data_IF_814348241299
#
_entry.id   IF_814348241299
#
_cell.length_a   1.000
_cell.length_b   1.000
_cell.length_c   1.000
_cell.angle_alpha   90.00
_cell.angle_beta   90.00
_cell.angle_gamma   90.00
#
_symmetry.space_group_name_H-M   'P 1'
#
loop_
_entity.id
_entity.type
_entity.pdbx_description
1 polymer ?
#
# COMPACT_ATOMS: atom_id res chain seq x y z
N UNK A 1 2.45 -43.69 -21.39
CA UNK A 1 1.69 -43.43 -22.62
C UNK A 1 0.42 -43.56 -22.26
N UNK A 2 -0.64 -42.74 -22.53
CA UNK A 2 -0.70 -41.84 -23.68
C UNK A 2 -1.95 -41.39 -23.22
N UNK A 3 -2.13 -39.64 -22.99
CA UNK A 3 -2.48 -38.59 -23.22
C UNK A 3 -2.11 -37.39 -22.25
N UNK A 4 -1.08 -37.17 -23.10
CA UNK A 4 -0.35 -35.72 -23.20
C UNK A 4 -1.24 -35.30 -24.64
N UNK A 5 -1.24 -34.04 -24.26
CA UNK A 5 -1.63 -33.38 -25.86
C UNK A 5 -2.75 -33.20 -26.53
N UNK A 6 -3.71 -32.65 -25.88
CA UNK A 6 -4.93 -32.03 -26.77
C UNK A 6 -5.42 -30.95 -25.51
N UNK A 7 -4.65 -29.39 -25.34
CA UNK A 7 -5.07 -28.08 -25.55
C UNK A 7 -4.28 -26.86 -25.35
N UNK A 8 -3.07 -27.72 -26.04
CA UNK A 8 -2.21 -26.27 -26.55
C UNK A 8 -2.50 -25.48 -28.26
N UNK A 9 -3.40 -24.78 -27.96
CA UNK A 9 -3.62 -23.41 -28.76
C UNK A 9 -4.46 -22.58 -28.34
N UNK A 10 -4.11 -21.36 -27.18
CA UNK A 10 -4.37 -20.19 -27.09
C UNK A 10 -3.11 -19.61 -28.20
N UNK A 11 -3.28 -19.09 -29.05
CA UNK A 11 -2.67 -18.39 -30.01
C UNK A 11 -1.56 -17.69 -29.05
N UNK A 12 -0.28 -17.70 -29.61
CA UNK A 12 0.83 -16.72 -29.71
C UNK A 12 0.39 -15.97 -30.37
N UNK A 13 -0.20 -14.78 -30.18
CA UNK A 13 -0.55 -13.43 -31.07
C UNK A 13 0.93 -12.73 -30.46
N UNK A 14 1.87 -13.18 -30.35
CA UNK A 14 2.94 -12.04 -30.79
C UNK A 14 2.66 -11.26 -32.02
N UNK A 15 1.82 -9.85 -31.33
CA UNK A 15 1.56 -8.66 -32.10
C UNK A 15 3.13 -8.19 -31.99
N UNK A 16 3.89 -7.82 -33.49
CA UNK A 16 5.05 -7.31 -33.73
C UNK A 16 4.55 -5.40 -33.69
N UNK A 17 4.34 -5.16 -32.96
CA UNK A 17 4.31 -3.58 -32.98
C UNK A 17 4.93 -2.85 -32.24
N UNK A 18 5.59 -2.33 -32.25
CA UNK A 18 6.66 -1.00 -31.87
C UNK A 18 5.22 -0.01 -31.26
N UNK A 19 4.87 0.13 -29.86
CA UNK A 19 3.85 0.68 -29.16
C UNK A 19 4.07 1.75 -28.72
N UNK A 20 3.67 3.07 -28.74
CA UNK A 20 4.21 4.05 -28.45
C UNK A 20 3.32 5.13 -27.42
N UNK A 21 3.22 5.01 -26.56
CA UNK A 21 2.41 5.69 -25.39
C UNK A 21 1.57 7.25 -25.11
N UNK A 22 0.93 7.77 -24.46
CA UNK A 22 0.70 8.50 -23.80
C UNK A 22 1.02 8.73 -22.53
N UNK A 23 2.19 9.25 -21.93
CA UNK A 23 2.61 9.59 -20.81
C UNK A 23 2.08 10.04 -19.90
N UNK A 24 2.24 10.36 -18.53
CA UNK A 24 1.59 11.02 -17.08
C UNK A 24 2.33 11.98 -17.63
N UNK A 25 2.27 13.64 -17.39
CA UNK A 25 3.29 14.66 -17.43
C UNK A 25 4.52 14.10 -16.79
N UNK A 26 5.70 14.98 -17.77
CA UNK A 26 7.11 13.92 -17.43
C UNK A 26 7.22 14.83 -15.87
N UNK A 27 7.48 13.98 -15.49
CA UNK A 27 8.09 14.17 -13.93
C UNK A 27 6.58 14.14 -12.63
N UNK A 28 5.58 14.23 -12.83
CA UNK A 28 4.11 13.89 -12.36
C UNK A 28 4.16 12.19 -11.55
N UNK A 29 4.36 12.21 -10.36
CA UNK A 29 4.05 11.28 -9.60
C UNK A 29 2.17 10.72 -9.52
N UNK A 30 1.98 9.53 -9.37
CA UNK A 30 0.65 8.78 -9.27
C UNK A 30 -0.33 9.68 -8.26
N UNK A 31 0.19 9.89 -7.45
CA UNK A 31 -0.03 10.54 -5.94
C UNK A 31 -0.49 12.24 -6.59
N UNK A 32 0.11 12.98 -7.64
CA UNK A 32 -0.22 14.40 -7.83
C UNK A 32 -1.42 13.94 -8.83
N UNK A 33 -1.57 12.88 -9.42
CA UNK A 33 -2.81 12.92 -10.29
C UNK A 33 -4.12 12.64 -9.55
N UNK A 34 -3.87 11.53 -8.18
CA UNK A 34 -4.87 11.80 -7.19
C UNK A 34 -4.89 13.11 -6.58
N UNK A 35 -4.22 13.97 -5.95
CA UNK A 35 -4.26 14.93 -5.54
C UNK A 35 -4.96 15.76 -6.47
N UNK A 36 -4.61 16.31 -8.09
CA UNK A 36 -4.77 17.15 -8.69
C UNK A 36 -6.58 16.92 -9.60
N UNK A 37 -6.36 16.02 -9.25
CA UNK A 37 -8.14 15.11 -9.33
C UNK A 37 -9.50 15.51 -8.44
N UNK A 38 -10.57 15.51 -9.43
CA UNK A 38 -11.57 15.59 -8.43
C UNK A 38 -12.49 14.23 -8.20
N UNK A 39 -12.37 13.64 -8.78
CA UNK A 39 -12.72 12.98 -8.54
C UNK A 39 -11.87 11.43 -9.37
N UNK A 40 -12.24 10.04 -8.32
CA UNK A 40 -10.85 8.87 -8.17
C UNK A 40 -11.48 7.64 -8.48
N UNK A 41 -12.03 6.88 -9.27
CA UNK A 41 -12.92 5.75 -9.70
C UNK A 41 -12.12 4.41 -9.73
N UNK A 42 -11.79 3.44 -8.91
CA UNK A 42 -11.76 1.90 -9.38
C UNK A 42 -12.17 1.68 -10.37
N UNK A 43 -12.23 1.38 -11.73
CA UNK A 43 -13.28 0.80 -12.73
C UNK A 43 -12.67 -0.49 -13.06
N UNK A 44 -13.69 -1.76 -14.01
CA UNK A 44 -13.61 -2.33 -14.57
C UNK A 44 -14.27 -2.06 -16.35
N UNK A 45 -13.13 -2.21 -17.15
CA UNK A 45 -14.08 -1.81 -18.47
C UNK A 45 -14.76 -3.17 -19.37
N UNK A 46 -16.14 -2.83 -19.30
CA UNK A 46 -17.32 -3.43 -19.51
C UNK A 46 -17.07 -3.49 -21.60
N UNK A 47 -16.36 -3.16 -22.09
CA UNK A 47 -16.57 -3.41 -23.61
C UNK A 47 -15.50 -2.44 -24.42
N UNK A 48 -14.71 -3.39 -25.14
CA UNK A 48 -13.89 -3.02 -26.27
C UNK A 48 -14.98 -2.01 -27.41
N UNK A 49 -14.69 -1.14 -28.06
CA UNK A 49 -14.74 -0.59 -29.34
C UNK A 49 -14.08 -0.08 -30.37
N UNK A 50 -14.41 -1.06 -31.28
CA UNK A 50 -13.77 -0.97 -32.60
C UNK A 50 -13.62 0.52 -33.34
N UNK A 51 -12.44 0.75 -34.20
CA UNK A 51 -11.88 2.19 -34.91
C UNK A 51 -13.72 2.39 -35.51
N UNK A 52 -14.83 3.47 -35.48
CA UNK A 52 -15.36 4.07 -36.47
C UNK A 52 -14.53 4.64 -36.90
N UNK A 53 -14.57 4.36 -38.36
CA UNK A 53 -13.68 4.58 -39.37
C UNK A 53 -13.67 6.46 -39.97
N UNK A 54 -15.06 7.02 -39.11
CA UNK A 54 -15.20 8.25 -39.43
C UNK A 54 -14.91 9.46 -38.79
N UNK A 55 -14.79 9.37 -37.15
CA UNK A 55 -13.94 10.31 -36.66
C UNK A 55 -13.35 9.29 -35.49
N UNK A 56 -11.86 9.78 -35.08
CA UNK A 56 -10.78 9.82 -34.61
C UNK A 56 -12.05 9.81 -33.09
N UNK A 57 -12.76 9.29 -32.76
CA UNK A 57 -13.27 9.22 -31.12
C UNK A 57 -13.51 8.10 -30.09
N UNK A 58 -12.85 7.36 -29.44
CA UNK A 58 -13.31 6.35 -28.39
C UNK A 58 -14.20 6.94 -27.22
N UNK A 59 -15.11 6.16 -27.02
CA UNK A 59 -15.53 6.06 -25.98
C UNK A 59 -15.65 5.18 -25.18
N UNK A 60 -15.18 4.83 -23.78
CA UNK A 60 -15.17 3.76 -23.17
C UNK A 60 -16.19 3.83 -22.12
N UNK A 61 -17.07 2.73 -21.75
CA UNK A 61 -18.09 2.45 -20.39
C UNK A 61 -16.92 1.17 -19.39
N UNK A 62 -17.12 2.02 -18.70
CA UNK A 62 -16.81 1.22 -17.20
C UNK A 62 -17.65 1.01 -15.81
N UNK A 63 -17.56 0.21 -15.53
CA UNK A 63 -18.49 -0.05 -14.15
C UNK A 63 -17.54 -0.08 -13.16
N UNK A 64 -17.91 1.32 -12.00
CA UNK A 64 -16.99 1.29 -10.64
C UNK A 64 -17.20 0.38 -10.05
N UNK A 65 -15.46 -0.45 -9.43
CA UNK A 65 -15.40 -1.38 -8.70
C UNK A 65 -14.65 -0.81 -7.45
N UNK A 66 -14.79 0.39 -7.48
CA UNK A 66 -14.51 0.87 -5.84
C UNK A 66 -14.44 2.13 -5.52
N UNK A 67 -14.03 3.12 -4.11
CA UNK A 67 -14.26 4.65 -4.83
C UNK A 67 -12.68 5.17 -3.65
N UNK A 68 -12.73 5.93 -4.29
CA UNK A 68 -11.27 6.77 -2.80
C UNK A 68 -12.59 7.37 -1.56
N UNK A 69 -12.37 7.85 -0.62
CA UNK A 69 -12.97 7.50 0.21
C UNK A 69 -13.56 9.24 0.08
N UNK A 70 -12.07 9.96 -0.08
CA UNK A 70 -12.48 11.69 0.05
C UNK A 70 -12.66 11.93 -1.73
N UNK A 71 -12.54 11.26 -2.80
CA UNK A 71 -12.83 11.80 -3.77
C UNK A 71 -13.67 10.95 -4.64
N UNK A 72 -14.82 10.66 -4.36
CA UNK A 72 -15.96 9.95 -5.18
C UNK A 72 -16.73 10.32 -5.93
N UNK A 73 -16.40 11.50 -5.75
CA UNK A 73 -17.55 12.31 -6.85
C UNK A 73 -19.53 11.98 -6.55
N UNK A 74 -19.66 11.83 -5.71
CA UNK A 74 -20.83 11.05 -5.81
C UNK A 74 -21.03 9.51 -6.41
N UNK A 75 -20.27 9.13 -6.79
CA UNK A 75 -20.60 7.65 -7.07
C UNK A 75 -20.44 6.65 -6.36
N UNK A 76 -21.06 5.73 -7.10
CA UNK A 76 -21.34 4.38 -6.38
C UNK A 76 -20.98 3.01 -6.63
N UNK A 77 -20.44 1.84 -6.42
CA UNK A 77 -19.81 0.90 -6.82
C UNK A 77 -20.97 0.49 -7.31
N UNK A 78 -20.74 -0.06 -8.85
CA UNK A 78 -21.66 -0.96 -9.65
C UNK A 78 -22.35 0.30 -10.57
N UNK A 79 -21.99 2.00 -10.52
CA UNK A 79 -22.37 2.91 -11.38
C UNK A 79 -21.60 2.15 -12.57
N UNK A 80 -22.72 3.11 -14.18
CA UNK A 80 -21.50 2.64 -15.17
C UNK A 80 -21.14 4.53 -15.28
N UNK A 81 -20.24 4.25 -15.81
CA UNK A 81 -19.44 5.73 -16.34
C UNK A 81 -18.53 5.88 -18.01
N UNK A 82 -19.14 6.38 -18.98
CA UNK A 82 -18.53 6.81 -20.36
C UNK A 82 -17.76 7.30 -20.30
N UNK A 83 -16.71 7.34 -20.72
CA UNK A 83 -15.71 8.49 -20.91
C UNK A 83 -15.15 8.78 -21.78
N UNK A 84 -15.40 9.85 -22.73
CA UNK A 84 -14.74 10.20 -23.58
C UNK A 84 -15.72 11.36 -24.74
N UNK A 85 -15.31 11.83 -25.58
CA UNK A 85 -14.31 11.03 -26.47
C UNK A 85 -12.80 11.39 -26.45
N UNK A 86 -12.28 10.66 -26.37
CA UNK A 86 -10.85 10.20 -26.36
C UNK A 86 -10.10 11.12 -27.72
N UNK A 87 -9.87 12.47 -27.80
CA UNK A 87 -9.48 13.46 -28.46
C UNK A 87 -8.71 12.96 -30.21
N UNK A 88 -8.49 13.37 -30.87
CA UNK A 88 -7.71 13.22 -31.92
C UNK A 88 -6.26 12.98 -32.33
N UNK A 89 -5.75 12.91 -30.89
CA UNK A 89 -4.39 13.00 -30.58
C UNK A 89 -4.03 11.29 -31.26
N UNK A 90 -2.39 10.81 -32.14
CA UNK A 90 -2.13 9.88 -32.50
C UNK A 90 -1.45 9.08 -31.45
N UNK A 91 -2.49 7.87 -31.26
CA UNK A 91 -2.09 6.24 -30.36
C UNK A 91 -2.66 6.51 -29.09
N UNK A 92 -3.78 5.67 -29.04
CA UNK A 92 -4.76 5.51 -27.63
C UNK A 92 -3.93 3.50 -28.12
N UNK A 93 -3.81 3.38 -26.52
CA UNK A 93 -4.04 2.05 -26.06
C UNK A 93 -5.72 1.32 -25.71
N UNK A 94 -6.18 0.38 -26.58
CA UNK A 94 -7.60 -0.24 -26.53
C UNK A 94 -7.65 -0.16 -24.70
N UNK A 95 -8.96 0.09 -24.28
CA UNK A 95 -9.39 -0.25 -23.17
C UNK A 95 -10.15 -1.50 -23.63
N UNK A 96 -9.37 -2.14 -22.89
CA UNK A 96 -9.24 -4.05 -22.82
C UNK A 96 -10.76 -4.30 -22.03
N UNK A 97 -11.64 -5.27 -22.47
CA UNK A 97 -13.25 -5.41 -21.74
C UNK A 97 -12.34 -6.27 -20.96
N UNK A 98 -13.04 -6.41 -19.92
CA UNK A 98 -12.63 -7.06 -18.53
C UNK A 98 -11.46 -6.58 -17.58
N UNK A 99 -10.63 -5.48 -18.50
CA UNK A 99 -9.55 -5.36 -17.79
C UNK A 99 -9.90 -3.72 -16.79
N UNK A 100 -8.89 -3.63 -15.03
CA UNK A 100 -9.44 -2.35 -14.72
C UNK A 100 -8.21 -1.64 -14.56
N UNK A 101 -8.81 -0.73 -14.18
CA UNK A 101 -8.22 1.28 -14.41
C UNK A 101 -8.72 2.00 -13.06
N UNK A 102 -7.80 2.49 -12.54
CA UNK A 102 -7.55 3.71 -11.94
C UNK A 102 -7.97 5.31 -12.24
N UNK A 103 -9.39 5.66 -12.51
CA UNK A 103 -9.49 7.06 -13.14
C UNK A 103 -9.48 7.79 -12.82
N UNK A 104 -8.76 9.11 -13.02
CA UNK A 104 -8.43 10.28 -12.57
C UNK A 104 -9.15 11.19 -13.41
N UNK A 105 -10.49 11.75 -12.79
CA UNK A 105 -11.40 13.25 -13.55
C UNK A 105 -10.69 13.83 -13.20
N UNK A 106 -10.65 15.24 -13.80
CA UNK A 106 -9.77 16.46 -13.20
C UNK A 106 -11.24 17.46 -14.09
N UNK A 107 -12.18 18.10 -13.22
CA UNK A 107 -13.10 18.96 -13.45
C UNK A 107 -12.68 20.10 -14.26
N UNK A 108 -12.84 20.48 -15.42
CA UNK A 108 -12.78 21.78 -16.46
C UNK A 108 -14.25 22.66 -16.47
N UNK A 109 -14.23 24.02 -15.42
CA UNK A 109 -15.07 25.14 -16.07
C UNK A 109 -14.92 24.61 -17.69
N UNK A 110 -16.25 25.19 -18.54
CA UNK A 110 -16.40 25.45 -19.64
C UNK A 110 -17.96 26.12 -19.90
N UNK A 111 -18.42 27.24 -20.07
CA UNK A 111 -19.38 28.40 -19.84
C UNK A 111 -20.47 27.56 -18.57
N UNK A 112 -21.03 27.82 -18.58
CA UNK A 112 -22.31 27.66 -17.45
C UNK A 112 -22.26 25.88 -16.99
N UNK A 113 -21.53 25.43 -17.79
CA UNK A 113 -20.92 23.57 -17.79
C UNK A 113 -19.77 23.38 -16.74
N UNK A 114 -19.33 22.08 -17.41
CA UNK A 114 -18.55 21.79 -16.90
C UNK A 114 -17.68 20.28 -17.79
N UNK A 115 -16.64 19.77 -18.15
CA UNK A 115 -15.74 19.09 -18.92
C UNK A 115 -15.05 18.28 -18.27
N UNK A 116 -14.69 16.39 -17.73
CA UNK A 116 -13.78 15.89 -16.72
C UNK A 116 -12.46 15.80 -17.94
N UNK A 117 -11.88 16.34 -17.68
CA UNK A 117 -10.08 15.77 -18.35
C UNK A 117 -10.32 14.32 -17.86
N UNK A 118 -9.76 13.41 -18.78
CA UNK A 118 -9.57 12.02 -17.89
C UNK A 118 -8.27 11.57 -18.31
N UNK A 119 -7.52 10.84 -16.98
CA UNK A 119 -6.45 10.40 -17.08
C UNK A 119 -6.56 8.92 -16.72
N UNK A 120 -5.97 7.86 -16.41
CA UNK A 120 -6.26 6.89 -16.03
C UNK A 120 -4.85 5.88 -15.96
N UNK A 121 -5.06 4.70 -15.02
CA UNK A 121 -3.98 3.69 -14.90
C UNK A 121 -4.55 2.19 -14.74
N UNK A 122 -3.59 1.62 -15.96
CA UNK A 122 -4.53 0.27 -16.18
C UNK A 122 -3.84 -0.47 -14.75
N UNK A 123 -4.78 -1.36 -13.95
CA UNK A 123 -4.14 -2.04 -13.14
C UNK A 123 -4.55 -3.91 -13.47
N UNK A 124 -3.03 -4.25 -13.29
CA UNK A 124 -2.98 -5.69 -14.06
C UNK A 124 -3.83 -6.51 -13.27
N UNK A 125 -4.69 -7.57 -13.91
CA UNK A 125 -5.86 -8.33 -13.57
C UNK A 125 -5.21 -9.66 -12.59
N UNK A 126 -4.12 -9.78 -12.56
CA UNK A 126 -3.49 -10.32 -11.18
C UNK A 126 -3.86 -9.61 -10.14
N UNK A 127 -4.77 -10.46 -9.24
CA UNK A 127 -4.51 -9.20 -7.88
C UNK A 127 -3.14 -9.30 -6.60
N UNK A 128 -2.16 -8.98 -7.55
CA UNK A 128 -0.82 -8.62 -7.36
C UNK A 128 0.35 -7.42 -7.79
N UNK A 129 0.21 -6.56 -6.72
CA UNK A 129 0.99 -5.16 -6.61
C UNK A 129 2.13 -5.74 -6.29
N UNK A 130 2.84 -6.37 -7.68
CA UNK A 130 4.38 -6.34 -8.22
C UNK A 130 4.76 -5.27 -8.34
N UNK A 131 4.08 -4.44 -9.00
CA UNK A 131 4.78 -3.19 -10.11
C UNK A 131 4.91 -2.06 -9.12
N UNK A 132 4.95 -2.45 -7.72
CA UNK A 132 5.45 -1.15 -7.10
C UNK A 132 6.89 -1.42 -5.81
N UNK A 133 7.60 -2.89 -6.15
CA UNK A 133 8.56 -3.05 -5.40
C UNK A 133 9.65 -3.40 -6.12
N UNK A 134 9.76 -3.28 -7.21
CA UNK A 134 11.15 -3.73 -8.24
C UNK A 134 12.24 -2.38 -7.81
N UNK A 135 11.60 -0.80 -7.75
CA UNK A 135 12.14 -0.23 -7.83
C UNK A 135 12.56 0.43 -5.90
N UNK A 136 11.94 -0.27 -4.82
CA UNK A 136 12.49 0.49 -3.88
C UNK A 136 13.29 -1.16 -3.08
N UNK A 137 13.50 -1.96 -3.97
CA UNK A 137 14.78 -2.43 -4.27
C UNK A 137 16.17 -2.50 -4.38
N UNK A 138 15.85 -1.42 -5.63
CA UNK A 138 16.62 -0.83 -6.27
C UNK A 138 17.54 0.54 -5.09
N UNK A 139 16.88 1.48 -4.63
CA UNK A 139 17.01 2.32 -3.35
C UNK A 139 18.05 2.00 -2.84
N UNK A 140 18.28 0.23 -2.19
CA UNK A 140 18.90 0.18 -1.37
C UNK A 140 20.23 -0.65 -1.67
N UNK A 141 20.65 -0.74 -3.27
CA UNK A 141 21.50 -1.29 -3.86
C UNK A 141 22.53 0.06 -4.64
N UNK A 142 21.24 1.25 -5.46
CA UNK A 142 22.24 2.12 -5.38
C UNK A 142 21.74 3.62 -5.35
N UNK A 143 21.28 4.13 -4.03
CA UNK A 143 21.14 5.30 -3.88
C UNK A 143 19.97 6.44 -4.72
N UNK A 144 19.26 5.94 -5.50
CA UNK A 144 18.40 6.66 -6.49
C UNK A 144 17.19 6.01 -6.29
N UNK A 145 16.26 7.58 -5.77
CA UNK A 145 15.28 7.52 -5.87
C UNK A 145 14.63 7.51 -7.25
N UNK A 146 13.37 6.52 -7.52
CA UNK A 146 12.67 6.45 -8.83
C UNK A 146 11.16 5.86 -8.31
N UNK A 147 10.17 6.65 -8.52
CA UNK A 147 8.68 5.98 -8.53
C UNK A 147 8.02 6.73 -9.59
N UNK A 148 7.27 5.22 -10.32
CA UNK A 148 6.23 5.51 -10.92
C UNK A 148 5.33 4.39 -11.23
N UNK A 149 3.94 3.77 -10.71
CA UNK A 149 3.32 2.67 -11.21
C UNK A 149 3.21 3.28 -12.66
N UNK A 150 3.65 2.58 -13.87
CA UNK A 150 3.35 3.20 -15.05
C UNK A 150 4.97 2.82 -15.68
N UNK A 151 4.40 2.19 -16.95
CA UNK A 151 5.51 2.34 -18.13
C UNK A 151 6.96 3.35 -17.96
N UNK A 152 8.13 3.01 -17.16
CA UNK A 152 8.83 3.05 -17.44
C UNK A 152 9.61 4.03 -18.89
N UNK A 153 9.35 5.48 -18.72
CA UNK A 153 9.69 6.15 -19.86
C UNK A 153 11.50 5.97 -20.27
N UNK A 154 11.94 5.10 -20.65
CA UNK A 154 13.15 4.84 -21.58
C UNK A 154 13.62 6.09 -22.25
N UNK A 155 14.98 6.45 -21.88
CA UNK A 155 15.43 7.88 -22.02
C UNK A 155 14.87 8.39 -23.57
N UNK A 156 14.41 9.88 -23.20
CA UNK A 156 14.08 10.93 -24.28
C UNK A 156 14.49 10.30 -25.84
N UNK A 157 13.21 9.38 -26.16
CA UNK A 157 13.44 8.64 -27.79
C UNK A 157 13.13 10.39 -28.33
N UNK A 158 13.88 10.54 -29.23
CA UNK A 158 13.91 11.44 -30.38
C UNK A 158 12.90 11.42 -31.33
N UNK A 159 12.09 10.56 -31.30
CA UNK A 159 10.67 10.79 -32.08
C UNK A 159 9.46 10.64 -31.11
N UNK A 160 9.41 11.22 -30.14
CA UNK A 160 7.89 11.33 -29.16
C UNK A 160 7.41 9.88 -28.76
N UNK A 161 7.75 8.70 -28.88
CA UNK A 161 7.82 7.12 -29.11
C UNK A 161 7.88 6.72 -27.29
N UNK A 162 6.93 7.12 -26.45
CA UNK A 162 7.17 6.62 -24.81
C UNK A 162 6.65 4.54 -24.80
N UNK A 163 7.73 3.98 -24.65
CA UNK A 163 7.55 2.65 -24.76
C UNK A 163 7.50 1.69 -23.03
N UNK A 164 6.60 0.92 -22.95
CA UNK A 164 5.82 0.12 -21.84
C UNK A 164 6.39 -0.58 -21.41
N UNK A 165 7.45 -1.27 -20.67
CA UNK A 165 7.62 -2.25 -20.14
C UNK A 165 6.81 -3.36 -20.15
N UNK A 166 7.09 -4.78 -20.66
CA UNK A 166 5.96 -5.77 -19.65
C UNK A 166 6.06 -6.26 -18.15
N UNK A 167 5.36 -6.87 -17.69
CA UNK A 167 4.99 -7.35 -16.31
C UNK A 167 6.00 -8.35 -15.91
N UNK A 168 6.46 -9.33 -17.31
CA UNK A 168 7.33 -10.36 -16.89
C UNK A 168 8.85 -10.07 -16.77
N UNK A 169 9.19 -8.21 -17.46
CA UNK A 169 10.68 -7.70 -17.54
C UNK A 169 10.22 -7.56 -15.85
N UNK A 170 9.74 -6.75 -15.31
CA UNK A 170 9.56 -6.44 -13.88
C UNK A 170 9.70 -7.54 -12.79
N UNK A 171 8.90 -8.43 -13.37
CA UNK A 171 9.09 -9.80 -11.89
C UNK A 171 10.36 -10.53 -12.25
N UNK A 172 10.88 -10.26 -13.35
CA UNK A 172 12.41 -10.86 -13.40
C UNK A 172 13.38 -9.90 -12.70
N UNK A 173 13.19 -9.07 -13.23
CA UNK A 173 14.13 -7.98 -12.29
C UNK A 173 13.95 -7.94 -10.52
N UNK A 174 12.35 -8.07 -10.42
CA UNK A 174 12.57 -7.97 -8.49
C UNK A 174 12.86 -9.20 -8.20
N UNK A 175 13.20 -10.23 -8.81
CA UNK A 175 13.38 -11.80 -8.48
C UNK A 175 15.28 -11.76 -8.55
N UNK A 176 16.02 -10.77 -9.66
CA UNK A 176 17.45 -10.86 -9.64
C UNK A 176 17.24 -9.68 -8.33
N UNK A 177 17.40 -8.67 -8.53
CA UNK A 177 17.39 -7.46 -7.40
C UNK A 177 17.10 -8.36 -5.87
N UNK A 178 16.14 -8.97 -5.82
CA UNK A 178 16.12 -10.13 -4.57
C UNK A 178 17.37 -11.10 -4.29
N UNK A 179 17.51 -11.54 -5.80
CA UNK A 179 18.92 -12.55 -5.25
C UNK A 179 20.41 -11.79 -5.15
N UNK A 180 20.53 -10.69 -5.09
CA UNK A 180 21.49 -9.63 -4.67
C UNK A 180 21.58 -9.55 -3.18
N UNK A 181 20.53 -9.88 -2.30
CA UNK A 181 19.94 -9.26 -1.49
C UNK A 181 21.27 -10.45 -0.37
N UNK A 182 22.15 -9.96 0.04
CA UNK A 182 23.03 -11.02 1.48
C UNK A 182 22.43 -11.13 2.57
N UNK A 183 21.99 -9.90 3.14
CA UNK A 183 21.16 -9.91 4.30
C UNK A 183 19.49 -9.94 4.79
N UNK A 184 19.12 -10.68 4.74
CA UNK A 184 17.75 -11.00 5.31
C UNK A 184 17.32 -10.76 6.66
N UNK A 185 17.41 -10.17 6.97
CA UNK A 185 17.22 -8.91 8.71
C UNK A 185 15.33 -9.41 8.81
N UNK A 186 15.46 -9.83 9.77
CA UNK A 186 13.71 -10.26 10.49
C UNK A 186 13.34 -8.64 11.13
N UNK A 187 13.46 -7.61 10.06
CA UNK A 187 12.86 -6.66 9.97
C UNK A 187 11.88 -5.61 9.06
N UNK A 188 11.36 -5.11 9.94
CA UNK A 188 10.84 -4.19 8.14
C UNK A 188 10.11 -2.38 8.66
N UNK A 189 11.00 -1.53 7.55
CA UNK A 189 10.57 -0.50 8.34
C UNK A 189 11.00 0.57 6.95
N UNK A 190 10.91 1.66 6.71
CA UNK A 190 11.43 3.02 6.25
C UNK A 190 12.73 2.85 5.33
N UNK A 191 13.90 1.83 5.54
CA UNK A 191 14.97 1.82 5.42
C UNK A 191 14.61 0.58 4.49
N UNK A 192 14.68 -0.71 5.68
CA UNK A 192 14.17 -2.45 5.36
C UNK A 192 13.02 -2.74 4.60
N UNK A 193 13.74 -3.59 3.50
CA UNK A 193 12.12 -3.57 2.68
C UNK A 193 11.86 -5.54 2.58
N UNK A 194 13.49 -5.91 2.64
CA UNK A 194 13.28 -7.50 2.63
C UNK A 194 12.19 -8.23 2.39
N UNK A 195 11.65 -8.04 3.69
CA UNK A 195 10.29 -8.92 4.43
C UNK A 195 9.03 -8.35 3.70
N UNK A 196 9.16 -7.26 3.17
CA UNK A 196 7.49 -7.04 2.14
C UNK A 196 8.06 -7.26 1.18
N UNK A 197 9.34 -7.48 0.64
CA UNK A 197 9.58 -7.81 -0.86
C UNK A 197 9.21 -9.30 -1.24
N UNK A 198 10.29 -10.10 -0.18
CA UNK A 198 9.37 -11.42 -0.20
C UNK A 198 8.35 -11.73 0.07
N UNK A 199 7.33 -11.35 0.68
CA UNK A 199 5.63 -11.68 1.06
C UNK A 199 5.30 -11.02 -0.52
N UNK A 200 5.62 -10.43 -1.09
CA UNK A 200 5.00 -9.92 -2.50
C UNK A 200 5.82 -10.88 -3.58
N UNK A 201 6.53 -10.97 -3.54
CA UNK A 201 7.57 -12.01 -4.58
C UNK A 201 6.65 -13.60 -4.02
N UNK A 202 6.58 -13.96 -2.91
CA UNK A 202 5.76 -15.29 -2.88
C UNK A 202 4.26 -15.19 -3.07
N UNK A 203 3.33 -13.96 -2.66
CA UNK A 203 2.30 -13.47 -3.13
C UNK A 203 2.24 -13.51 -4.75
N UNK A 204 3.10 -13.30 -5.70
CA UNK A 204 3.33 -13.22 -7.13
C UNK A 204 3.88 -14.15 -7.96
N UNK A 205 4.44 -14.84 -6.76
CA UNK A 205 4.93 -16.41 -7.95
C UNK A 205 4.15 -17.69 -7.11
N UNK A 206 3.64 -17.54 -6.18
CA UNK A 206 3.41 -18.85 -5.61
C UNK A 206 4.54 -19.38 -5.30
N UNK A 207 5.82 -19.28 -5.72
CA UNK A 207 7.08 -20.02 -5.21
C UNK A 207 7.27 -20.30 -4.24
N UNK A 208 7.76 -21.88 -3.97
CA UNK A 208 8.19 -21.91 -2.08
C UNK A 208 9.52 -21.07 -2.10
N UNK A 209 10.68 -20.41 -3.04
CA UNK A 209 11.66 -19.97 -2.84
C UNK A 209 11.51 -18.77 -1.71
N UNK A 210 10.04 -18.11 -1.98
CA UNK A 210 10.03 -17.49 -1.14
C UNK A 210 8.61 -17.03 -0.02
N UNK A 211 8.23 -18.37 -0.65
CA UNK A 211 7.13 -18.20 0.63
C UNK A 211 7.72 -18.79 1.82
N UNK A 212 8.71 -19.90 1.49
CA UNK A 212 9.50 -20.69 3.05
C UNK A 212 10.23 -19.75 3.92
N UNK A 213 10.99 -18.39 3.44
CA UNK A 213 11.51 -17.52 4.35
C UNK A 213 10.40 -16.59 4.67
N UNK A 214 9.50 -16.70 4.43
CA UNK A 214 8.25 -15.70 4.80
C UNK A 214 7.09 -16.03 6.08
N UNK A 215 7.19 -17.83 5.53
CA UNK A 215 6.41 -18.39 6.74
C UNK A 215 7.60 -18.79 8.23
N UNK A 216 9.13 -18.88 7.53
CA UNK A 216 9.72 -18.79 8.67
C UNK A 216 10.30 -17.51 9.30
N UNK A 217 9.76 -16.70 8.78
CA UNK A 217 10.17 -15.27 9.96
C UNK A 217 8.48 -14.89 10.56
N UNK A 218 7.48 -15.58 9.94
CA UNK A 218 6.01 -15.36 10.90
C UNK A 218 6.10 -16.51 11.95
N UNK A 219 6.80 -17.70 12.03
CA UNK A 219 7.42 -18.18 12.85
C UNK A 219 8.39 -18.20 14.12
N UNK A 220 9.57 -17.51 13.61
CA UNK A 220 10.22 -16.87 14.27
C UNK A 220 9.73 -15.17 15.10
N UNK A 221 8.69 -15.29 14.66
CA UNK A 221 8.50 -13.68 15.71
C UNK A 221 7.38 -14.25 16.72
N UNK A 222 7.36 -15.66 16.62
CA UNK A 222 6.59 -16.47 18.08
C UNK A 222 7.17 -16.83 18.76
N UNK A 223 8.40 -17.59 18.20
CA UNK A 223 8.99 -18.37 19.06
C UNK A 223 10.55 -18.22 19.81
N UNK A 224 10.65 -17.20 18.62
CA UNK A 224 12.31 -16.64 18.88
C UNK A 224 12.24 -15.21 19.16
N UNK A 225 12.04 -14.44 19.01
CA UNK A 225 11.88 -13.12 18.56
C UNK A 225 12.12 -12.54 20.18
N UNK A 226 13.00 -11.42 20.83
CA UNK A 226 12.95 -11.02 21.83
C UNK A 226 11.11 -10.41 22.32
N UNK A 227 10.82 -10.15 23.38
CA UNK A 227 9.67 -9.84 23.68
C UNK A 227 9.90 -9.10 25.33
N UNK A 228 9.33 -7.97 25.61
CA UNK A 228 9.58 -7.45 26.39
C UNK A 228 8.47 -8.26 27.77
N UNK A 229 8.64 -7.94 28.98
CA UNK A 229 7.64 -8.37 29.61
C UNK A 229 5.76 -7.93 29.17
N UNK A 230 5.37 -8.89 29.26
CA UNK A 230 4.04 -9.30 28.73
C UNK A 230 3.79 -9.72 27.29
N UNK A 231 4.86 -9.73 27.19
CA UNK A 231 4.60 -10.29 25.28
C UNK A 231 5.01 -9.78 24.13
N UNK A 232 4.65 -8.40 24.58
CA UNK A 232 4.84 -7.39 23.24
C UNK A 232 6.79 -7.52 22.27
N UNK A 233 6.65 -7.95 21.42
CA UNK A 233 7.62 -8.04 20.45
C UNK A 233 8.65 -6.46 20.24
N UNK A 234 9.93 -6.62 20.92
CA UNK A 234 10.54 -5.63 20.61
C UNK A 234 11.73 -5.69 20.13
N UNK A 235 12.43 -5.06 19.18
CA UNK A 235 13.31 -5.25 17.94
C UNK A 235 14.47 -4.59 17.53
N UNK A 236 13.99 -2.88 17.67
CA UNK A 236 14.80 -1.66 18.43
C UNK A 236 14.52 -0.82 19.13
N UNK A 237 15.50 0.27 20.04
CA UNK A 237 15.20 1.35 20.67
C UNK A 237 14.29 2.56 20.06
N UNK A 238 14.52 2.66 18.78
CA UNK A 238 13.81 3.77 18.08
C UNK A 238 13.12 2.81 17.27
N UNK A 239 11.69 3.80 17.57
CA UNK A 239 10.32 3.09 17.50
C UNK A 239 10.15 1.92 17.30
N UNK A 240 10.03 1.22 18.88
CA UNK A 240 9.81 -0.21 19.14
C UNK A 240 8.52 -0.40 18.44
N UNK A 241 7.11 0.44 18.93
CA UNK A 241 5.87 0.36 18.46
C UNK A 241 5.57 0.49 17.25
N UNK A 242 6.83 1.01 16.37
CA UNK A 242 6.35 0.90 14.84
C UNK A 242 7.03 -0.49 14.15
N UNK A 243 8.00 -0.78 14.88
CA UNK A 243 8.47 -2.08 14.63
C UNK A 243 7.17 -3.08 14.79
N UNK A 244 7.46 -2.94 15.85
CA UNK A 244 5.97 -4.33 16.55
C UNK A 244 4.43 -3.79 15.47
N UNK A 245 4.22 -2.90 15.27
CA UNK A 245 2.95 -2.45 13.99
C UNK A 245 3.37 -3.34 12.77
N UNK A 246 4.91 -2.73 12.85
CA UNK A 246 5.17 -3.23 10.97
C UNK A 246 5.43 -4.94 10.56
N UNK A 247 5.82 -5.87 11.72
CA UNK A 247 6.38 -6.98 11.81
C UNK A 247 4.95 -7.35 12.11
N UNK A 248 3.88 -7.65 13.06
CA UNK A 248 2.30 -7.41 13.08
C UNK A 248 1.72 -7.70 11.50
N UNK A 249 1.76 -6.85 11.18
CA UNK A 249 1.40 -6.21 9.73
C UNK A 249 1.73 -7.17 8.99
N UNK A 250 3.10 -7.64 8.46
CA UNK A 250 3.53 -8.68 8.07
C UNK A 250 2.91 -10.07 8.45
N UNK A 251 2.92 -10.31 9.58
CA UNK A 251 2.54 -11.34 9.50
C UNK A 251 1.07 -11.91 9.45
N UNK A 252 0.23 -11.15 9.35
CA UNK A 252 -1.10 -10.99 9.03
C UNK A 252 -0.95 -11.13 7.43
N UNK A 253 0.10 -10.63 6.74
CA UNK A 253 0.23 -11.09 4.68
C UNK A 253 0.69 -12.85 5.22
N UNK A 254 1.53 -12.95 6.16
CA UNK A 254 1.98 -14.84 5.66
C UNK A 254 0.68 -15.60 6.01
N UNK A 255 -0.12 -14.73 6.59
CA UNK A 255 -1.71 -15.81 7.13
C UNK A 255 -1.88 -16.32 5.88
N UNK A 256 -2.17 -15.29 4.62
CA UNK A 256 -2.91 -15.54 3.68
C UNK A 256 -1.78 -16.54 2.50
N UNK A 257 -0.61 -16.67 3.30
CA UNK A 257 0.12 -17.46 2.62
C UNK A 257 0.44 -18.86 3.26
N UNK A 258 -0.33 -19.10 4.30
CA UNK A 258 -0.31 -20.41 4.98
C UNK A 258 -0.62 -21.41 4.31
N UNK A 259 0.23 -22.58 4.16
CA UNK A 259 -0.52 -23.51 4.00
C UNK A 259 -1.44 -24.49 4.71
N UNK A 260 -1.24 -24.46 5.59
CA UNK A 260 -2.15 -25.24 6.66
C UNK A 260 -2.89 -24.36 7.77
N UNK A 261 -4.18 -24.50 8.10
CA UNK A 261 -5.19 -23.46 9.09
C UNK A 261 -4.34 -22.93 10.16
N UNK A 262 -3.74 -23.92 11.10
CA UNK A 262 -3.34 -24.13 12.10
C UNK A 262 -2.39 -22.56 12.33
N UNK A 263 -1.60 -22.69 11.04
CA UNK A 263 -0.12 -21.54 11.14
C UNK A 263 -0.99 -19.97 10.75
N UNK A 264 -2.18 -20.56 10.30
CA UNK A 264 -2.69 -19.24 9.70
C UNK A 264 -3.64 -18.74 10.94
N UNK A 265 -4.01 -19.14 12.31
CA UNK A 265 -4.97 -18.96 12.78
C UNK A 265 -3.31 -18.32 14.02
N UNK A 266 -2.19 -19.11 14.19
CA UNK A 266 -1.03 -18.72 15.01
C UNK A 266 -1.06 -16.88 14.24
N UNK A 267 -0.36 -16.97 12.95
CA UNK A 267 -0.25 -15.45 13.06
C UNK A 267 -1.03 -14.50 12.84
N UNK A 268 -2.29 -14.98 12.87
CA UNK A 268 -3.44 -13.91 13.04
C UNK A 268 -3.50 -13.45 14.93
N UNK A 269 -3.13 -14.73 15.22
CA UNK A 269 -3.76 -14.27 16.99
C UNK A 269 -2.46 -13.50 17.21
N UNK A 270 -1.06 -13.62 17.19
CA UNK A 270 0.30 -13.09 16.91
C UNK A 270 -0.15 -11.41 16.54
N UNK A 271 -0.74 -11.30 15.31
CA UNK A 271 -0.79 -9.48 14.58
C UNK A 271 -2.03 -9.57 15.62
N UNK A 272 -3.04 -9.76 16.10
CA UNK A 272 -4.06 -9.24 17.33
C UNK A 272 -3.29 -9.29 18.46
N UNK A 273 -2.99 -10.10 18.87
CA UNK A 273 -1.83 -9.88 20.12
C UNK A 273 -0.99 -8.82 20.40
N UNK A 274 -0.37 -8.48 19.22
CA UNK A 274 0.33 -6.98 19.41
C UNK A 274 -0.34 -6.14 19.05
N UNK A 275 -1.14 -5.81 18.05
CA UNK A 275 -2.21 -4.71 17.72
C UNK A 275 -2.83 -4.66 19.46
N UNK A 276 -3.37 -5.11 20.35
CA UNK A 276 -3.61 -5.10 21.41
C UNK A 276 -2.89 -5.16 22.87
N UNK A 277 -1.37 -4.98 22.44
CA UNK A 277 -0.78 -3.78 23.12
C UNK A 277 -0.26 -2.67 22.60
N UNK A 278 -0.34 -1.76 21.47
CA UNK A 278 -0.33 -1.28 20.78
C UNK A 278 -1.52 -0.07 20.78
N UNK A 279 -2.72 -0.46 21.37
CA UNK A 279 -3.76 -0.07 21.90
C UNK A 279 -4.27 0.28 23.08
N UNK A 280 -3.77 -0.83 24.22
CA UNK A 280 -3.46 -0.52 25.46
C UNK A 280 -4.71 -1.75 26.07
N UNK A 281 -5.32 -2.54 25.09
CA UNK A 281 -6.54 -3.52 25.08
C UNK A 281 -5.64 -4.86 25.77
N UNK A 282 -4.45 -5.17 25.51
CA UNK A 282 -3.32 -6.26 26.48
C UNK A 282 -2.39 -5.57 27.46
N UNK A 283 -2.73 -4.54 27.48
CA UNK A 283 -1.70 -4.12 28.61
C UNK A 283 -2.24 -2.78 29.36
N UNK A 284 -2.01 -2.06 30.02
CA UNK A 284 -2.80 -1.11 31.46
C UNK A 284 -2.23 0.31 30.49
N UNK A 285 -1.01 -0.14 29.76
CA UNK A 285 -0.16 1.08 28.56
C UNK A 285 -1.03 1.16 27.36
N UNK A 286 -1.54 1.92 26.60
CA UNK A 286 -1.55 2.10 25.34
C UNK A 286 -0.61 2.67 24.45
N UNK A 287 -0.31 3.10 23.67
CA UNK A 287 0.59 3.56 22.46
C UNK A 287 0.10 4.51 22.09
N UNK A 288 -1.11 5.02 21.48
CA UNK A 288 -1.87 5.80 20.42
C UNK A 288 -2.36 6.82 20.88
N UNK A 289 -2.12 8.08 20.53
CA UNK A 289 -2.64 9.03 21.26
C UNK A 289 -4.05 9.46 20.88
N UNK A 290 -4.46 9.37 22.45
CA UNK A 290 -6.03 9.91 22.25
C UNK A 290 -7.36 8.59 22.44
N UNK A 291 -6.19 7.43 22.35
CA UNK A 291 -7.18 6.21 22.48
C UNK A 291 -6.62 5.33 23.66
N UNK A 292 -7.73 5.57 24.50
CA UNK A 292 -7.82 4.91 25.84
C UNK A 292 -7.58 5.83 26.81
N UNK A 293 -8.22 5.46 28.24
CA UNK A 293 -7.45 6.52 29.06
C UNK A 293 -6.23 6.32 30.00
N UNK A 294 -5.09 5.57 29.54
CA UNK A 294 -3.74 5.78 29.67
C UNK A 294 -2.84 6.05 28.28
N UNK A 295 -3.83 6.62 27.45
CA UNK A 295 -2.47 7.06 25.85
C UNK A 295 -1.96 8.34 26.19
N UNK A 296 -0.85 8.37 25.18
CA UNK A 296 0.18 9.59 25.56
C UNK A 296 -0.74 10.33 25.24
N UNK A 297 0.06 11.60 26.28
CA UNK A 297 -0.35 13.16 25.92
C UNK A 297 0.54 14.29 25.50
N UNK A 298 1.79 13.34 25.83
CA UNK A 298 3.25 14.47 25.35
C UNK A 298 3.79 13.53 24.18
N UNK A 299 3.12 13.96 23.39
CA UNK A 299 3.71 13.35 21.73
C UNK A 299 4.56 14.31 21.39
N UNK A 300 6.31 13.89 21.18
CA UNK A 300 7.01 15.34 20.75
C UNK A 300 6.74 15.72 19.03
N UNK A 301 6.26 16.33 19.22
CA UNK A 301 5.15 17.26 18.33
C UNK A 301 4.94 18.72 18.48
N UNK A 302 5.74 19.48 17.63
CA UNK A 302 5.46 20.74 17.33
C UNK A 302 4.09 21.45 17.39
N UNK A 303 3.18 21.31 16.28
CA UNK A 303 2.23 21.85 16.20
C UNK A 303 0.88 21.25 17.49
N UNK A 304 1.03 20.24 17.99
CA UNK A 304 0.26 19.63 18.98
C UNK A 304 0.73 20.56 20.40
N UNK A 305 1.80 20.76 20.58
CA UNK A 305 2.34 21.50 21.77
C UNK A 305 2.05 22.69 21.97
N UNK A 306 1.74 23.44 20.80
CA UNK A 306 1.35 25.13 20.19
C UNK A 306 0.41 25.27 20.78
N UNK A 307 -0.20 26.17 22.16
CA UNK A 307 -0.88 26.90 23.02
C UNK A 307 -2.40 27.07 21.29
N UNK A 308 -3.49 26.93 21.64
CA UNK A 308 -4.30 27.62 21.05
C UNK A 308 -4.40 28.88 20.21
N UNK A 309 -4.61 29.31 19.67
CA UNK A 309 -4.61 31.18 19.25
C UNK A 309 -5.81 31.74 19.82
N UNK A 310 -4.79 33.02 20.01
CA UNK A 310 -4.56 33.43 19.47
C UNK A 310 -2.66 33.72 20.25
N UNK A 311 -2.70 32.88 21.37
CA UNK A 311 -1.32 32.64 22.35
C UNK A 311 -0.49 32.50 21.14
N UNK A 312 0.95 33.24 21.15
CA UNK A 312 2.38 32.50 20.22
C UNK A 312 2.78 31.33 20.82
N UNK A 313 3.26 30.72 19.63
CA UNK A 313 3.63 29.27 19.85
C UNK A 313 5.70 29.53 20.03
N UNK A 314 6.25 29.25 20.91
CA UNK A 314 7.65 29.23 21.34
C UNK A 314 8.16 28.31 20.84
N UNK A 315 9.16 28.13 20.93
CA UNK A 315 10.02 26.69 20.65
C UNK A 315 10.01 25.45 22.02
N UNK A 316 10.12 26.64 23.09
CA UNK A 316 10.22 25.43 24.12
C UNK A 316 8.65 24.68 24.56
N UNK A 317 7.21 25.15 23.51
CA UNK A 317 6.32 24.40 23.94
C UNK A 317 6.56 22.81 24.27
N UNK A 318 7.68 22.63 23.32
CA UNK A 318 7.60 20.34 23.62
C UNK A 318 8.17 20.67 25.28
N UNK A 319 8.98 21.24 25.38
CA UNK A 319 9.79 21.30 26.70
C UNK A 319 9.11 21.82 27.74
N UNK A 320 8.47 22.55 28.13
CA UNK A 320 7.42 22.73 29.37
C UNK A 320 6.86 21.60 30.29
N UNK A 321 6.50 20.38 29.84
CA UNK A 321 6.43 19.24 30.93
C UNK A 321 5.40 19.22 30.86
N UNK A 322 4.27 20.07 30.21
CA UNK A 322 2.91 20.35 30.24
C UNK A 322 2.32 19.31 29.19
N UNK A 323 0.53 18.71 29.08
CA UNK A 323 0.36 17.81 28.06
C UNK A 323 0.26 18.76 27.42
N UNK A 324 0.60 18.39 25.95
CA UNK A 324 0.00 19.12 24.45
C UNK A 324 -1.09 19.77 24.54
N UNK A 325 -1.18 21.02 24.49
CA UNK A 325 -2.45 21.57 24.24
C UNK A 325 -3.45 20.76 23.37
N UNK A 326 -2.84 20.46 21.86
CA UNK A 326 -4.07 19.72 21.06
C UNK A 326 -3.50 17.88 21.21
N UNK A 327 -4.43 17.40 21.19
CA UNK A 327 -4.54 15.83 20.77
C UNK A 327 -4.07 15.60 19.40
N UNK A 328 -2.91 15.19 19.61
CA UNK A 328 -2.70 14.34 18.51
C UNK A 328 -3.21 13.13 17.81
N UNK A 329 -4.69 12.99 17.72
CA UNK A 329 -5.57 12.09 17.49
C UNK A 329 -4.67 10.78 16.37
N UNK A 330 -5.12 9.79 17.26
CA UNK A 330 -4.32 8.58 16.26
C UNK A 330 -2.41 8.36 15.89
N UNK A 331 -1.84 9.19 16.70
CA UNK A 331 -0.34 9.33 16.63
C UNK A 331 0.05 7.96 17.36
N UNK A 332 0.87 7.12 16.83
CA UNK A 332 1.68 5.85 17.27
C UNK A 332 3.27 6.69 18.08
N UNK A 333 3.36 6.44 19.22
CA UNK A 333 4.55 6.96 19.96
C UNK A 333 5.48 5.76 19.94
N UNK A 334 6.94 6.40 19.78
CA UNK A 334 7.82 5.23 19.83
C UNK A 334 7.84 4.07 21.01
N UNK A 335 7.56 4.10 21.91
CA UNK A 335 7.17 3.22 22.20
C UNK A 335 7.97 2.95 23.73
N UNK A 336 7.48 1.94 24.63
CA UNK A 336 8.70 1.40 25.93
C UNK A 336 9.88 1.19 25.62
N UNK A 337 11.34 1.03 26.28
CA UNK A 337 12.31 0.41 26.06
C UNK A 337 11.99 -1.11 26.04
N UNK A 338 13.51 -1.99 26.29
CA UNK A 338 13.34 -3.34 26.31
C UNK A 338 12.63 -3.71 27.55
N UNK A 339 12.59 -3.27 28.58
CA UNK A 339 12.33 -3.34 29.66
C UNK A 339 10.89 -3.26 29.77
N UNK A 340 10.26 -2.53 28.86
CA UNK A 340 8.40 -2.58 28.67
C UNK A 340 8.34 -0.93 29.34
N UNK A 341 9.68 -0.47 29.92
CA UNK A 341 9.03 1.25 30.57
C UNK A 341 9.10 2.11 29.58
N UNK A 342 7.80 2.92 30.17
CA UNK A 342 7.29 4.05 29.20
C UNK A 342 7.08 5.41 30.32
N UNK A 343 7.80 6.06 29.63
CA UNK A 343 7.46 7.65 30.77
C UNK A 343 6.91 8.18 29.52
N UNK A 344 6.12 9.20 29.50
CA UNK A 344 4.37 10.10 28.62
C UNK A 344 5.33 11.27 28.64
N UNK A 345 6.49 11.73 27.97
CA UNK A 345 7.55 12.89 28.42
C UNK A 345 7.69 13.75 26.96
N UNK A 346 7.60 14.76 26.63
CA UNK A 346 7.64 15.07 25.23
C UNK A 346 9.25 15.60 25.13
N UNK A 347 10.44 16.02 25.74
CA UNK A 347 11.57 15.52 26.19
C UNK A 347 12.16 14.63 25.74
N UNK A 348 11.52 13.70 25.46
CA UNK A 348 12.23 11.49 25.50
C UNK A 348 11.80 11.47 24.29
N UNK A 349 12.15 12.20 23.12
CA UNK A 349 12.04 12.34 21.97
C UNK A 349 12.16 10.63 21.36
N UNK A 350 12.43 9.67 21.94
CA UNK A 350 12.90 8.19 21.65
C UNK A 350 11.91 7.31 21.69
N UNK A 351 10.93 7.94 23.32
CA UNK A 351 9.76 6.46 23.94
C UNK A 351 8.35 7.92 23.19
N UNK A 352 8.60 9.12 23.35
CA UNK A 352 7.32 10.06 22.63
C UNK A 352 7.37 10.47 20.73
N UNK A 353 8.46 10.02 20.37
CA UNK A 353 8.44 10.46 18.89
C UNK A 353 7.06 10.21 18.03
N UNK A 354 6.68 10.81 17.00
CA UNK A 354 5.76 10.25 16.50
C UNK A 354 6.17 10.31 14.93
N UNK A 355 5.74 9.74 13.91
CA UNK A 355 6.46 9.69 12.68
C UNK A 355 5.13 9.24 11.31
N UNK A 356 5.30 9.77 10.51
CA UNK A 356 4.46 8.82 9.43
C UNK A 356 4.49 7.68 9.08
N UNK A 357 5.59 6.55 9.14
CA UNK A 357 6.23 5.44 9.05
C UNK A 357 5.79 4.87 10.10
N UNK A 358 5.91 5.19 11.49
CA UNK A 358 5.44 4.91 12.60
C UNK A 358 3.24 4.18 12.35
N UNK A 359 3.00 5.23 11.85
CA UNK A 359 1.56 5.03 11.43
C UNK A 359 1.14 4.18 10.12
N UNK A 360 2.39 4.00 9.71
CA UNK A 360 2.26 3.10 8.35
C UNK A 360 1.60 1.89 8.23
N UNK A 361 2.89 1.28 8.66
CA UNK A 361 2.64 -0.22 9.42
C UNK A 361 1.35 -0.89 10.74
N UNK A 362 1.03 0.56 11.74
CA UNK A 362 0.27 -0.02 12.67
C UNK A 362 -1.26 1.10 11.85
N UNK A 363 -1.85 1.46 10.90
CA UNK A 363 -2.57 1.86 9.95
C UNK A 363 -3.15 0.17 9.25
N UNK A 364 -1.96 0.01 8.43
CA UNK A 364 -2.13 -1.47 7.70
C UNK A 364 -2.78 -2.24 8.49
N UNK A 365 -1.86 -2.54 9.33
CA UNK A 365 -2.43 -3.86 10.45
C UNK A 365 -3.49 -3.92 11.16
N UNK A 366 -4.72 -2.90 11.14
CA UNK A 366 -5.90 -2.23 11.76
C UNK A 366 -6.77 -2.65 10.74
N UNK A 367 -6.17 -2.24 9.64
CA UNK A 367 -7.04 -2.70 8.78
C UNK A 367 -6.96 -4.09 8.22
N UNK A 368 -5.66 -4.77 8.19
CA UNK A 368 -5.72 -6.15 8.09
C UNK A 368 -6.55 -6.82 8.95
N UNK A 369 -6.46 -6.39 10.57
CA UNK A 369 -7.55 -7.19 11.17
C UNK A 369 -8.74 -7.30 11.13
N UNK A 370 -9.35 -6.00 10.83
CA UNK A 370 -10.72 -6.01 10.63
C UNK A 370 -10.78 -6.64 9.28
N UNK A 371 -10.33 -6.63 8.17
CA UNK A 371 -10.70 -7.69 7.33
C UNK A 371 -10.33 -9.11 7.33
N UNK A 372 -9.35 -9.78 8.02
CA UNK A 372 -9.74 -11.25 8.81
C UNK A 372 -10.91 -11.36 9.82
N UNK A 373 -11.11 -10.38 10.60
CA UNK A 373 -12.30 -10.34 11.21
C UNK A 373 -14.00 -10.69 10.64
N UNK A 374 -14.06 -9.70 9.50
CA UNK A 374 -14.76 -9.65 8.41
C UNK A 374 -15.16 -11.14 7.07
N UNK A 375 -14.06 -11.52 7.62
CA UNK A 375 -13.67 -12.87 6.27
C UNK A 375 -14.25 -13.81 7.62
N UNK A 376 -14.00 -14.07 8.54
CA UNK A 376 -14.64 -14.91 9.31
C UNK A 376 -15.84 -14.97 9.60
N UNK A 377 -16.21 -13.69 10.04
CA UNK A 377 -18.07 -13.56 10.22
C UNK A 377 -18.67 -13.81 8.71
N UNK A 378 -18.32 -13.68 7.64
CA UNK A 378 -18.98 -13.91 6.32
C UNK A 378 -18.99 -16.11 5.89
N UNK A 379 -17.85 -16.25 6.75
CA UNK A 379 -17.65 -17.54 6.68
C UNK A 379 -18.63 -18.57 7.91
N UNK A 380 -18.54 -17.83 8.58
CA UNK A 380 -19.66 -18.19 9.73
C UNK A 380 -20.88 -18.04 9.33
N UNK A 381 -21.46 -17.05 8.71
CA UNK A 381 -23.06 -16.89 8.07
C UNK A 381 -23.08 -17.57 6.66
N UNK A 382 -22.06 -18.55 6.21
CA UNK A 382 -22.20 -19.36 4.80
C UNK A 382 -22.37 -20.74 5.20
N UNK A 383 -21.51 -21.46 6.81
CA UNK A 383 -21.97 -22.67 7.35
C UNK A 383 -23.17 -22.99 8.08
N UNK A 384 -24.16 -22.04 8.39
CA UNK A 384 -25.40 -22.31 8.70
C UNK A 384 -25.48 -23.35 9.81
N UNK A 385 -24.90 -22.80 10.79
CA UNK A 385 -25.17 -23.54 12.43
C UNK A 385 -25.55 -22.04 13.21
#
# INVERSE_FOLDING_TARGET
>A
MSAIVKLMLIAIAAVPGILTCIVPERGTRFGDFAKRSNVVLRVQANATFQNQASANRYEATFQVTGLFPSKSGGFQPGDRVTVGPFGPAPRCTPVSAGSQYILFLRRYPVGTGFTYGLRYNPISLTRRTVFFFGRLLAGKITGRHFMVSGCRELARPRNGKVQCTRESDYLDRAQTFHGDITNHRNIFFWDDKTKGVEILLAKATNSRRYKTPVLAFANWLQTSTYKIPGGMVWLNYRGANMHTANVAFLSLQAAELADRESDTLCFLNFSTTQLGFLTGSRSSQGYVVGLGLNSPRNPHHRASSCPPEPAACSRDAISQGSTNAHVLYGALVGGPDQFGRYVDRASDYLRNEVAIDFNAGFQSLVAGAKHWEMRAQAKKSQSGT
#
